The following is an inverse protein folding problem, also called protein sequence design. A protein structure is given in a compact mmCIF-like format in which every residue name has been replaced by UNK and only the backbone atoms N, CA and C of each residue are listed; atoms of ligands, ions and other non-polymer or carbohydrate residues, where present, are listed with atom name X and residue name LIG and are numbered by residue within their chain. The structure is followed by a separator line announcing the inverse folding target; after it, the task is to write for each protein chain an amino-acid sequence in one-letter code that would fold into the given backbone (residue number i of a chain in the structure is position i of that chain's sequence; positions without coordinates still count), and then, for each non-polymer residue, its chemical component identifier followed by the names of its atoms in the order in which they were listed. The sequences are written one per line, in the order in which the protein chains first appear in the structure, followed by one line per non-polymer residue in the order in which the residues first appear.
data_IF_387939444135
#
_entry.id   IF_387939444135
#
_cell.length_a   1.000
_cell.length_b   1.000
_cell.length_c   1.000
_cell.angle_alpha   90.00
_cell.angle_beta   90.00
_cell.angle_gamma   90.00
#
_symmetry.space_group_name_H-M   'P 1'
#
loop_
_entity.id
_entity.type
_entity.pdbx_description
1 polymer ?
#
# COMPACT_ATOMS: atom_id res chain seq x y z
N UNK A 1 5.87 -9.47 -22.44
CA UNK A 1 6.21 -8.46 -21.88
C UNK A 1 5.55 -8.85 -20.03
N UNK A 2 6.54 -8.36 -18.91
CA UNK A 2 6.11 -9.01 -17.75
C UNK A 2 5.95 -7.36 -17.19
N UNK A 3 4.94 -7.72 -16.51
CA UNK A 3 4.50 -6.56 -15.14
C UNK A 3 5.19 -6.60 -14.06
N UNK A 4 5.76 -5.54 -13.76
CA UNK A 4 6.77 -5.00 -12.40
C UNK A 4 6.47 -4.72 -11.39
N UNK A 5 5.59 -3.88 -11.27
CA UNK A 5 4.89 -2.68 -10.13
C UNK A 5 4.11 -1.69 -10.50
N UNK A 6 3.39 -1.65 -9.93
CA UNK A 6 2.45 -0.44 -9.52
C UNK A 6 2.76 0.55 -8.44
N UNK A 7 3.28 2.08 -9.37
CA UNK A 7 3.63 2.83 -8.24
C UNK A 7 2.36 3.94 -7.74
N UNK A 8 3.00 4.63 -6.12
CA UNK A 8 1.96 5.25 -5.48
C UNK A 8 2.77 6.89 -4.69
N UNK A 9 2.53 7.53 -5.31
CA UNK A 9 3.19 8.63 -4.44
C UNK A 9 2.53 8.86 -3.25
N UNK A 10 3.49 8.94 -2.27
CA UNK A 10 3.75 8.81 -0.62
C UNK A 10 4.10 10.43 -0.75
N UNK A 11 3.10 10.99 0.71
CA UNK A 11 3.44 12.23 1.36
C UNK A 11 4.60 12.13 2.53
N UNK A 12 4.16 11.01 3.25
CA UNK A 12 5.59 10.57 4.13
C UNK A 12 5.41 8.95 4.53
N UNK A 13 7.23 8.68 4.02
CA UNK A 13 7.19 7.56 4.01
C UNK A 13 7.36 6.14 5.32
N UNK A 14 7.31 7.27 6.76
CA UNK A 14 6.82 6.45 7.59
C UNK A 14 5.29 6.08 7.63
N UNK A 15 4.74 6.30 7.50
CA UNK A 15 3.37 6.30 7.71
C UNK A 15 3.53 5.45 6.92
N UNK A 16 3.86 5.47 5.78
CA UNK A 16 3.25 4.48 4.36
C UNK A 16 4.14 2.79 4.82
N UNK A 17 5.54 3.00 5.23
CA UNK A 17 5.59 1.93 5.87
C UNK A 17 5.22 1.09 7.01
N UNK A 18 4.94 2.11 8.08
CA UNK A 18 3.69 1.59 9.14
C UNK A 18 2.50 0.88 8.60
N UNK A 19 1.78 1.81 7.45
CA UNK A 19 0.47 1.19 6.91
C UNK A 19 1.13 -0.29 5.76
N UNK A 20 1.81 -0.09 5.42
CA UNK A 20 1.66 -1.51 4.04
C UNK A 20 2.61 -2.20 4.93
N UNK A 21 4.11 -2.39 5.51
CA UNK A 21 4.65 -3.08 6.49
C UNK A 21 4.04 -3.55 7.79
N UNK A 22 3.94 -2.44 8.66
CA UNK A 22 3.65 -3.56 10.08
C UNK A 22 1.79 -3.94 10.33
N UNK A 23 1.71 -2.92 9.65
CA UNK A 23 -0.53 -3.38 9.56
C UNK A 23 -0.57 -4.25 8.53
N UNK A 24 -0.05 -4.11 7.17
CA UNK A 24 -1.04 -5.16 6.01
C UNK A 24 -0.40 -6.16 5.82
N UNK A 25 1.07 -6.10 6.04
CA UNK A 25 1.94 -6.91 6.35
C UNK A 25 3.28 -7.79 5.32
N UNK A 26 3.31 -6.34 4.28
CA UNK A 26 4.53 -6.34 2.94
C UNK A 26 5.35 -6.55 4.33
N UNK A 27 6.85 -6.55 3.21
CA UNK A 27 7.75 -6.04 3.47
C UNK A 27 8.64 -5.07 2.62
N UNK A 28 9.75 -4.47 3.03
CA UNK A 28 10.84 -3.81 2.08
C UNK A 28 11.19 -4.82 1.09
N UNK A 29 11.64 -4.79 0.10
CA UNK A 29 12.37 -4.90 -0.82
C UNK A 29 13.40 -4.46 -1.33
N UNK A 30 13.93 -3.15 -1.56
CA UNK A 30 14.51 -2.67 -1.83
C UNK A 30 14.02 -1.37 -1.77
N UNK A 31 15.27 -0.30 -0.90
CA UNK A 31 15.22 1.04 -1.35
C UNK A 31 16.28 1.65 -2.19
N UNK A 32 15.91 3.19 -2.75
CA UNK A 32 16.74 3.83 -3.65
C UNK A 32 16.60 5.34 -3.60
N UNK A 33 17.64 5.98 -2.95
CA UNK A 33 17.71 7.29 -2.71
C UNK A 33 18.14 8.11 -4.38
N UNK A 34 17.90 8.69 -4.93
CA UNK A 34 17.86 9.91 -5.20
C UNK A 34 17.92 11.23 -5.72
N UNK A 35 19.25 11.91 -5.17
CA UNK A 35 19.37 12.64 -4.37
C UNK A 35 19.56 13.98 -5.67
N UNK A 36 20.22 13.73 -6.84
CA UNK A 36 20.12 14.66 -7.91
C UNK A 36 18.77 14.81 -8.13
N UNK A 37 17.76 13.85 -7.85
CA UNK A 37 16.35 13.97 -8.54
C UNK A 37 15.09 14.40 -6.90
N UNK A 38 15.67 14.23 -5.91
CA UNK A 38 15.45 14.31 -4.75
C UNK A 38 13.88 13.89 -4.06
N UNK A 39 14.05 12.34 -4.43
CA UNK A 39 13.01 11.76 -4.04
C UNK A 39 13.88 10.41 -3.24
N UNK A 40 13.24 9.37 -2.62
CA UNK A 40 13.05 8.06 -2.51
C UNK A 40 12.10 6.92 -3.14
N UNK A 41 12.45 6.21 -3.66
CA UNK A 41 11.88 4.79 -4.09
C UNK A 41 12.14 3.62 -3.09
N UNK A 42 10.93 3.11 -2.68
CA UNK A 42 11.30 1.95 -1.92
C UNK A 42 9.96 1.12 -2.76
N UNK A 43 10.33 -0.09 -2.65
CA UNK A 43 9.78 -1.06 -2.93
C UNK A 43 9.00 -2.24 -1.79
N UNK A 44 7.74 -2.55 -2.10
CA UNK A 44 7.16 -3.44 -1.45
C UNK A 44 6.78 -4.69 -1.81
N UNK A 45 6.91 -6.08 -1.35
CA UNK A 45 5.93 -6.91 -1.78
C UNK A 45 5.32 -7.83 -0.54
N UNK A 46 4.14 -8.54 -0.40
CA UNK A 46 4.23 -9.69 0.16
C UNK A 46 5.39 -10.82 0.43
N UNK A 47 5.86 -11.52 1.51
CA UNK A 47 6.73 -12.20 2.10
C UNK A 47 6.86 -13.72 0.73
N UNK A 48 7.30 -13.82 -0.02
CA UNK A 48 7.58 -14.97 -0.89
C UNK A 48 7.57 -14.30 -2.20
N UNK A 49 6.52 -13.14 -2.77
CA UNK A 49 6.11 -12.38 -3.61
C UNK A 49 7.40 -11.44 -4.69
N UNK A 50 8.68 -11.85 -4.06
CA UNK A 50 9.78 -10.59 -4.45
C UNK A 50 9.97 -10.49 -5.72
N UNK A 51 9.81 -9.53 -6.36
CA UNK A 51 10.56 -9.27 -8.12
C UNK A 51 9.02 -9.63 -8.84
N UNK A 52 8.08 -10.25 -8.82
CA UNK A 52 6.84 -10.83 -9.38
C UNK A 52 5.84 -9.25 -9.72
N UNK A 53 5.46 -8.43 -8.72
CA UNK A 53 4.53 -7.35 -9.05
C UNK A 53 4.90 -6.46 -7.65
N UNK A 54 5.36 -5.62 -7.83
CA UNK A 54 5.75 -4.83 -6.72
C UNK A 54 4.55 -3.82 -5.75
N UNK A 55 4.82 -3.23 -5.06
CA UNK A 55 4.50 -2.49 -4.94
C UNK A 55 5.96 -0.81 -4.72
N UNK A 56 5.46 -0.18 -5.91
CA UNK A 56 6.70 1.28 -5.51
C UNK A 56 6.13 2.41 -5.49
N UNK A 57 6.70 2.53 -4.04
CA UNK A 57 6.45 3.93 -3.19
C UNK A 57 7.60 5.04 -3.56
N UNK A 58 7.15 6.47 -4.29
CA UNK A 58 7.97 6.95 -4.69
C UNK A 58 7.71 8.00 -3.11
N UNK A 59 8.38 8.91 -2.58
CA UNK A 59 8.50 10.01 -1.55
C UNK A 59 9.37 11.07 -2.02
N UNK A 60 8.79 12.22 -2.56
CA UNK A 60 9.56 13.63 -2.87
C UNK A 60 10.33 13.94 -1.57
N UNK A 61 11.09 14.31 -1.61
CA UNK A 61 11.68 15.15 -0.63
C UNK A 61 11.28 16.15 -0.29
N UNK A 62 10.96 17.34 -1.66
CA UNK A 62 10.07 18.55 -1.43
C UNK A 62 8.21 18.25 -1.43
N UNK A 63 8.02 18.49 -0.37
CA UNK A 63 6.52 18.41 -0.05
C UNK A 63 5.66 19.24 -1.01
N UNK A 64 4.77 18.20 -1.62
CA UNK A 64 3.82 18.97 -2.50
C UNK A 64 1.96 17.99 -1.87
N UNK A 65 1.32 18.21 -2.20
CA UNK A 65 0.13 17.92 -2.01
C UNK A 65 -0.53 17.21 -3.33
N UNK A 66 -0.36 15.34 -2.63
CA UNK A 66 -1.52 15.13 -3.96
C UNK A 66 -2.67 14.78 -3.42
N UNK A 67 -3.72 15.03 -4.47
CA UNK A 67 -4.41 15.17 -4.69
C UNK A 67 -5.29 13.35 -5.07
N UNK A 68 -7.06 13.30 -5.17
CA UNK A 68 -7.58 12.03 -5.44
C UNK A 68 -8.03 11.69 -6.97
N UNK A 69 -6.57 11.18 -7.85
CA UNK A 69 -7.20 10.47 -9.25
C UNK A 69 -8.47 9.86 -9.54
N UNK A 70 -9.23 10.27 -9.92
CA UNK A 70 -10.69 8.74 -10.11
C UNK A 70 -9.88 7.98 -10.75
N UNK A 71 -9.17 8.14 -11.72
CA UNK A 71 -8.95 7.01 -13.14
C UNK A 71 -7.93 5.98 -11.83
N UNK A 72 -7.47 5.86 -11.28
CA UNK A 72 -7.17 4.66 -10.14
C UNK A 72 -7.77 4.25 -9.52
N UNK A 73 -8.00 2.84 -9.58
CA UNK A 73 -9.15 1.71 -8.87
C UNK A 73 -8.74 1.94 -7.33
N UNK A 74 -7.62 0.81 -7.22
CA UNK A 74 -6.95 0.23 -6.16
C UNK A 74 -5.92 -0.76 -6.59
N UNK A 75 -5.32 -1.06 -5.36
CA UNK A 75 -4.07 -2.22 -5.40
C UNK A 75 -4.76 -3.26 -4.77
N UNK A 76 -5.09 -4.33 -5.05
CA UNK A 76 -5.36 -5.65 -4.58
C UNK A 76 -5.28 -6.58 -3.84
N UNK A 77 -5.59 -7.04 -3.01
CA UNK A 77 -4.38 -8.42 -2.25
C UNK A 77 -5.49 -9.66 -1.76
N UNK A 78 -5.23 -10.84 -2.35
CA UNK A 78 -6.25 -12.46 -1.36
C UNK A 78 -5.16 -12.05 0.30
N UNK A 79 -5.87 -12.30 0.59
CA UNK A 79 -5.55 -12.37 2.24
C UNK A 79 -6.68 -14.11 2.96
N UNK A 80 -6.25 -14.87 3.82
CA UNK A 80 -6.46 -15.95 4.60
C UNK A 80 -7.86 -15.60 5.49
N UNK A 81 -7.53 -14.45 6.49
CA UNK A 81 -8.26 -14.15 6.87
C UNK A 81 -8.98 -12.71 7.15
N UNK A 82 -9.81 -11.81 6.35
CA UNK A 82 -10.42 -10.90 5.49
C UNK A 82 -11.25 -10.22 7.32
N UNK A 83 -11.55 -11.25 7.81
CA UNK A 83 -12.17 -10.51 9.84
C UNK A 83 -10.90 -10.14 10.27
N UNK A 84 -10.26 -10.73 10.13
CA UNK A 84 -9.04 -10.88 11.66
C UNK A 84 -8.26 -9.70 11.04
N UNK A 85 -7.82 -9.55 9.45
CA UNK A 85 -7.01 -9.08 9.19
C UNK A 85 -7.55 -7.11 9.22
N UNK A 86 -9.26 -7.46 9.26
CA UNK A 86 -9.78 -5.77 9.11
C UNK A 86 -10.08 -5.74 10.45
N UNK A 87 -9.82 -6.42 11.49
CA UNK A 87 -9.66 -5.94 12.69
C UNK A 87 -8.23 -5.54 13.49
N UNK A 88 -7.47 -6.24 13.02
CA UNK A 88 -6.00 -5.34 13.00
C UNK A 88 -5.71 -3.91 12.80
N UNK A 89 -6.04 -4.03 11.63
CA UNK A 89 -6.13 -3.04 11.02
C UNK A 89 -6.96 -1.61 11.51
N UNK A 90 -8.03 -1.72 11.89
CA UNK A 90 -9.13 -1.00 12.84
C UNK A 90 -8.44 -0.76 14.06
N UNK A 91 -7.97 -1.91 14.44
CA UNK A 91 -7.22 -1.38 16.07
C UNK A 91 -6.21 -0.82 15.62
N UNK A 92 -5.53 -1.03 14.50
CA UNK A 92 -4.36 0.02 14.36
C UNK A 92 -4.45 1.24 13.52
N UNK A 93 -5.56 1.81 13.77
CA UNK A 93 -6.12 3.33 13.63
C UNK A 93 -6.43 3.06 11.83
N UNK A 94 -6.23 2.12 11.01
CA UNK A 94 -6.30 2.03 9.78
C UNK A 94 -7.97 2.04 9.71
N UNK A 95 -8.82 3.43 8.51
CA UNK A 95 -9.73 3.26 7.93
C UNK A 95 -10.61 2.15 7.07
N UNK A 96 -11.71 1.45 7.55
CA UNK A 96 -12.55 0.74 6.91
C UNK A 96 -13.52 1.25 6.17
N UNK A 97 -13.01 1.36 4.54
CA UNK A 97 -14.23 2.25 3.87
C UNK A 97 -14.85 1.32 3.63
N UNK A 98 -15.09 -0.01 3.55
CA UNK A 98 -16.51 -1.10 3.30
C UNK A 98 -15.92 -2.26 3.91
N UNK A 99 -16.55 -2.80 5.18
CA UNK A 99 -15.97 -3.68 5.66
C UNK A 99 -16.21 -5.26 5.12
N UNK A 100 -15.91 -5.70 5.45
CA UNK A 100 -16.26 -7.52 4.97
C UNK A 100 -17.35 -7.60 5.02
N UNK A 101 -17.87 -7.82 3.35
CA UNK A 101 -19.87 -8.43 3.26
C UNK A 101 -19.25 -9.65 2.48
N UNK A 102 -20.71 -9.96 3.42
CA UNK A 102 -20.67 -11.92 3.00
C UNK A 102 -19.31 -12.51 2.96
N UNK A 103 -17.84 -12.48 3.61
CA UNK A 103 -16.66 -12.75 3.87
C UNK A 103 -15.83 -12.47 2.83
N UNK A 104 -16.23 -12.22 1.79
CA UNK A 104 -15.23 -12.16 0.76
C UNK A 104 -14.14 -10.70 0.25
N UNK A 105 -15.17 -9.95 0.51
CA UNK A 105 -14.67 -8.47 -0.14
C UNK A 105 -14.52 -7.31 1.12
N UNK A 106 -13.71 -6.53 1.00
CA UNK A 106 -13.39 -5.44 2.15
C UNK A 106 -12.67 -4.32 1.44
N UNK A 107 -12.75 -3.39 1.76
CA UNK A 107 -11.79 -1.97 1.32
C UNK A 107 -11.16 -1.05 2.19
N UNK A 108 -9.95 -0.92 2.39
CA UNK A 108 -9.21 -0.18 3.33
C UNK A 108 -8.18 1.14 2.86
N UNK A 109 -7.91 2.13 3.21
CA UNK A 109 -7.29 3.52 3.06
C UNK A 109 -5.93 3.32 3.54
N UNK A 110 -4.86 3.95 2.67
CA UNK A 110 -3.78 3.97 2.85
C UNK A 110 -3.69 5.28 3.56
N UNK A 111 -2.48 5.93 4.06
CA UNK A 111 -2.58 7.31 4.66
C UNK A 111 -2.72 8.35 3.77
N UNK A 112 -1.86 7.82 2.15
CA UNK A 112 -2.40 9.05 1.16
C UNK A 112 -3.84 8.86 0.51
N UNK A 113 -4.61 7.67 1.11
CA UNK A 113 -6.22 7.60 0.56
C UNK A 113 -6.11 6.68 -0.45
N UNK A 114 -4.85 6.19 -0.80
CA UNK A 114 -5.26 4.74 -1.64
C UNK A 114 -5.81 3.72 -1.15
N UNK A 115 -6.48 3.45 -2.34
CA UNK A 115 -7.52 2.46 -1.38
C UNK A 115 -6.73 1.14 -2.04
N UNK A 116 -7.04 0.25 -1.22
CA UNK A 116 -6.43 -1.40 -0.95
C UNK A 116 -7.86 -2.44 -1.13
N UNK A 117 -8.11 -2.94 -1.49
CA UNK A 117 -8.94 -4.19 -1.64
C UNK A 117 -8.46 -5.27 -1.43
N UNK A 118 -9.63 -6.11 -0.38
CA UNK A 118 -8.67 -7.31 0.28
C UNK A 118 -9.83 -8.50 -0.25
N UNK A 119 -9.32 -9.11 -0.61
CA UNK A 119 -10.20 -10.50 -0.76
C UNK A 119 -9.95 -11.51 -0.36
N UNK A 120 -11.08 -12.86 0.18
CA UNK A 120 -10.83 -13.80 0.79
C UNK A 120 -11.84 -14.99 -0.22
#
# INVERSE_FOLDING_TARGET
MRFLHTMVRVTDIDQSLDFYCNKLGLHEVRRKEVPQGRYTLVFLAPPGQENIAEIELTYNWDKEPYGEGRNFGHLAFEVDDIYGLCERLQAGGVVINRPPRDGYMAFVRSPDNVSVELLQ
#
